data_IF_297895784069
#
_entry.id   IF_297895784069
#
_cell.length_a   1.000
_cell.length_b   1.000
_cell.length_c   1.000
_cell.angle_alpha   90.00
_cell.angle_beta   90.00
_cell.angle_gamma   90.00
#
_symmetry.space_group_name_H-M   'P 1'
#
loop_
_entity.id
_entity.type
_entity.pdbx_description
1 polymer ?
#
# COMPACT_ATOMS: atom_id res chain seq x y z
N UNK A 1 -19.10 10.00 -25.98
CA UNK A 1 -18.06 10.26 -26.50
C UNK A 1 -17.08 9.94 -24.77
N UNK A 2 -16.83 8.77 -24.27
CA UNK A 2 -15.86 9.40 -23.10
C UNK A 2 -14.39 10.20 -23.05
N UNK A 3 -15.12 11.31 -22.54
CA UNK A 3 -13.98 12.30 -21.83
C UNK A 3 -12.17 11.58 -21.73
N UNK A 4 -11.65 11.21 -22.56
CA UNK A 4 -10.52 11.05 -22.33
C UNK A 4 -9.38 11.53 -21.56
N UNK A 5 -10.02 12.61 -20.64
CA UNK A 5 -8.69 13.25 -19.56
C UNK A 5 -7.95 12.26 -19.19
N UNK A 6 -6.71 12.46 -19.28
CA UNK A 6 -5.30 12.04 -18.30
C UNK A 6 -5.48 12.13 -17.47
N UNK A 7 -5.57 10.79 -16.54
CA UNK A 7 -5.27 11.40 -15.28
C UNK A 7 -4.33 12.06 -14.86
N UNK A 8 -4.65 13.01 -13.83
CA UNK A 8 -3.24 13.91 -13.25
C UNK A 8 -2.49 13.58 -12.55
N UNK A 9 -2.01 11.94 -12.74
CA UNK A 9 -0.79 11.52 -12.13
C UNK A 9 0.19 11.07 -12.84
N UNK A 10 1.45 10.82 -12.27
CA UNK A 10 2.61 11.03 -12.56
C UNK A 10 2.86 9.59 -13.36
N UNK A 11 3.62 9.48 -14.53
CA UNK A 11 3.86 8.09 -14.87
C UNK A 11 4.21 7.22 -13.98
N UNK A 12 4.89 7.51 -13.12
CA UNK A 12 5.57 6.57 -11.48
C UNK A 12 4.37 6.40 -10.46
N UNK A 13 3.43 7.28 -10.18
CA UNK A 13 2.53 6.80 -9.49
C UNK A 13 1.18 5.79 -10.39
N UNK A 14 1.28 5.90 -11.61
CA UNK A 14 0.73 4.92 -12.64
C UNK A 14 1.35 3.88 -12.70
N UNK A 15 2.54 3.87 -12.47
CA UNK A 15 3.04 2.45 -12.32
C UNK A 15 3.12 1.61 -11.10
N UNK A 16 3.61 2.10 -10.06
CA UNK A 16 3.14 1.66 -8.82
C UNK A 16 1.76 1.17 -8.45
N UNK A 17 0.56 1.95 -9.38
CA UNK A 17 -0.83 1.66 -8.88
C UNK A 17 -0.93 0.50 -9.83
N UNK A 18 -0.53 -0.10 -10.75
CA UNK A 18 -0.48 -1.04 -11.91
C UNK A 18 0.31 -2.19 -11.14
N UNK A 19 1.20 -2.22 -10.62
CA UNK A 19 2.60 -3.16 -10.41
C UNK A 19 3.05 -2.70 -9.13
N UNK A 20 1.95 -2.75 -8.05
CA UNK A 20 2.27 -2.39 -6.49
C UNK A 20 3.30 -3.16 -5.84
N UNK A 21 4.22 -2.85 -5.20
CA UNK A 21 5.19 -3.50 -4.48
C UNK A 21 5.21 -3.56 -3.16
N UNK A 22 5.38 -5.01 -2.73
CA UNK A 22 5.66 -5.58 -1.37
C UNK A 22 3.88 -5.81 -0.87
N UNK A 23 3.32 -6.00 -1.82
CA UNK A 23 1.97 -6.05 -1.39
C UNK A 23 1.96 -7.42 -0.80
N UNK A 24 1.67 -7.33 0.09
CA UNK A 24 0.80 -8.96 1.44
C UNK A 24 1.38 -8.87 2.52
N UNK A 25 1.11 -9.97 3.44
CA UNK A 25 0.95 -9.91 4.38
C UNK A 25 2.64 -10.90 4.63
N UNK A 26 3.10 -10.38 5.76
CA UNK A 26 3.95 -10.71 6.70
C UNK A 26 4.08 -11.54 7.66
N UNK A 27 4.15 -12.80 7.77
CA UNK A 27 3.83 -13.88 8.49
C UNK A 27 5.14 -13.64 9.71
N UNK A 28 6.29 -13.65 9.87
CA UNK A 28 6.91 -13.53 10.60
C UNK A 28 8.01 -11.45 10.68
N UNK A 29 6.69 -10.40 10.89
CA UNK A 29 7.16 -9.76 10.82
C UNK A 29 7.31 -9.14 12.41
N UNK A 30 8.71 -7.88 12.56
CA UNK A 30 8.88 -7.97 14.04
C UNK A 30 7.83 -6.86 14.82
N UNK A 31 7.33 -6.27 13.79
CA UNK A 31 5.74 -4.80 13.74
C UNK A 31 5.16 -5.21 13.37
N UNK A 32 3.51 -4.80 13.41
CA UNK A 32 2.62 -4.84 13.02
C UNK A 32 1.60 -3.45 13.53
N UNK A 33 1.29 -3.04 12.58
CA UNK A 33 0.30 -1.88 12.56
C UNK A 33 -0.82 -1.76 11.92
N UNK A 34 -2.17 -1.42 12.15
CA UNK A 34 -3.29 -0.97 11.12
C UNK A 34 -3.92 -0.25 11.72
N UNK A 35 -4.03 1.00 10.69
CA UNK A 35 -4.79 2.22 10.68
C UNK A 35 -5.77 2.27 9.48
N UNK A 36 -6.74 2.72 10.27
CA UNK A 36 -8.19 3.09 9.45
C UNK A 36 -8.63 1.77 9.74
N UNK A 37 -10.02 1.71 9.66
CA UNK A 37 -11.26 0.31 9.23
C UNK A 37 -11.72 0.17 8.26
N UNK A 38 -12.69 -1.19 7.95
CA UNK A 38 -13.07 -1.39 7.14
C UNK A 38 -14.67 -1.02 6.85
N UNK A 39 -14.94 -0.68 7.99
CA UNK A 39 -15.99 0.23 8.33
C UNK A 39 -15.94 1.83 7.34
N UNK A 40 -14.66 2.56 7.68
CA UNK A 40 -14.59 3.54 6.92
C UNK A 40 -14.38 3.89 5.39
N UNK A 41 -14.15 2.80 5.14
CA UNK A 41 -13.94 2.37 3.48
C UNK A 41 -12.40 2.35 3.23
N UNK A 42 -11.81 3.23 4.23
CA UNK A 42 -10.08 2.66 3.71
C UNK A 42 -9.00 2.15 5.02
N UNK A 43 -8.47 1.16 4.93
CA UNK A 43 -7.65 0.63 5.63
C UNK A 43 -6.31 0.34 5.45
N UNK A 44 -5.06 0.08 5.87
CA UNK A 44 -4.15 0.34 5.51
C UNK A 44 -3.66 -0.51 6.64
N UNK A 45 -2.74 -1.72 6.70
CA UNK A 45 -2.24 -2.64 7.45
C UNK A 45 -0.74 -3.03 6.65
N UNK A 46 0.42 -2.33 7.86
CA UNK A 46 1.49 -1.95 7.71
C UNK A 46 2.53 -3.25 8.21
N UNK A 47 3.66 -4.02 7.94
CA UNK A 47 4.29 -5.01 8.61
C UNK A 47 5.61 -4.68 8.24
N UNK A 48 6.58 -4.86 9.19
CA UNK A 48 8.06 -4.69 9.03
C UNK A 48 8.71 -5.62 9.85
N UNK A 49 10.02 -5.84 9.40
CA UNK A 49 11.17 -6.94 9.72
C UNK A 49 11.86 -6.33 10.17
N UNK A 50 12.39 -5.59 11.25
CA UNK A 50 13.44 -5.24 12.08
C UNK A 50 14.84 -6.34 12.86
N UNK A 51 15.68 -6.00 12.44
CA UNK A 51 16.86 -6.64 12.40
C UNK A 51 18.19 -5.28 12.92
N UNK A 52 18.57 -5.60 14.03
CA UNK A 52 19.71 -4.88 14.41
C UNK A 52 19.22 -3.43 14.67
N UNK A 53 17.89 -2.97 14.87
CA UNK A 53 17.60 -1.57 14.22
C UNK A 53 17.23 -1.36 12.50
N UNK A 54 17.66 -2.19 11.99
CA UNK A 54 17.54 -2.25 10.44
C UNK A 54 16.01 -2.53 9.89
N UNK A 55 15.51 -1.82 9.33
CA UNK A 55 13.93 -2.58 8.92
C UNK A 55 14.73 -2.98 7.50
N UNK A 56 14.64 -4.23 7.33
CA UNK A 56 15.31 -5.69 6.35
C UNK A 56 13.91 -6.07 5.75
N UNK A 57 12.70 -5.89 5.87
CA UNK A 57 11.79 -6.15 5.30
C UNK A 57 10.31 -5.31 5.31
N UNK A 58 9.70 -4.57 4.51
CA UNK A 58 8.32 -3.94 4.78
C UNK A 58 7.76 -4.63 3.71
N UNK A 59 6.60 -4.80 4.19
CA UNK A 59 5.37 -5.02 3.29
C UNK A 59 4.01 -4.71 3.79
N UNK A 60 2.96 -4.61 2.82
CA UNK A 60 1.67 -3.99 3.21
C UNK A 60 0.66 -4.85 2.47
N UNK A 61 -0.96 -3.99 2.84
CA UNK A 61 -1.64 -4.83 2.68
C UNK A 61 -3.10 -3.00 3.00
N UNK A 62 -3.18 -3.39 2.04
CA UNK A 62 -3.89 -1.68 1.69
C UNK A 62 -5.40 -2.48 1.19
N UNK A 63 -6.40 -1.72 2.05
CA UNK A 63 -7.80 -2.37 1.25
C UNK A 63 -8.59 -0.65 1.19
N UNK A 64 -9.31 -0.54 0.29
CA UNK A 64 -9.91 0.58 -0.10
C UNK A 64 -10.35 1.04 -1.36
N UNK A 65 -10.33 2.50 -1.34
CA UNK A 65 -9.96 2.97 -2.98
C UNK A 65 -8.91 2.88 -3.56
N UNK A 66 -8.88 3.17 -5.24
CA UNK A 66 -7.76 2.88 -5.76
C UNK A 66 -6.37 3.90 -5.55
N UNK A 67 -6.99 5.19 -4.56
CA UNK A 67 -6.37 6.20 -4.46
C UNK A 67 -4.83 5.50 -2.89
N UNK A 68 -5.44 4.69 -1.90
CA UNK A 68 -5.30 3.71 -1.18
C UNK A 68 -4.11 3.54 -1.48
N UNK A 69 -4.16 2.79 -2.83
CA UNK A 69 -2.55 1.78 -3.15
C UNK A 69 -1.80 2.36 -3.63
N UNK A 70 -1.42 3.22 -3.94
CA UNK A 70 -0.43 3.99 -4.78
C UNK A 70 0.38 5.74 -4.18
#
# INVERSE_FOLDING_TARGET
>A
MSSRIPLPYSPVVLEYFRNPKNVGRMENATVQSTAGSPACGDMIRLYLRIEDDLIVEATFESYGCAANIA
#
